data_IF_511429849913
#
_entry.id   IF_511429849913
#
_cell.length_a   1.000
_cell.length_b   1.000
_cell.length_c   1.000
_cell.angle_alpha   90.00
_cell.angle_beta   90.00
_cell.angle_gamma   90.00
#
_symmetry.space_group_name_H-M   'P 1'
#
loop_
_entity.id
_entity.type
_entity.pdbx_description
1 polymer ?
#
# COMPACT_ATOMS: atom_id res chain seq x y z
N UNK A 1 -67.32 2.27 38.49
CA UNK A 1 -67.41 1.74 36.88
C UNK A 1 -66.77 3.26 36.62
N UNK A 2 -67.45 4.56 36.32
CA UNK A 2 -66.72 5.82 35.32
C UNK A 2 -65.40 5.94 35.36
N UNK A 3 -64.88 5.84 36.90
CA UNK A 3 -63.56 6.55 36.98
C UNK A 3 -62.84 5.25 35.94
N UNK A 4 -62.80 3.85 36.20
CA UNK A 4 -61.83 2.81 35.89
C UNK A 4 -62.15 2.98 34.10
N UNK A 5 -63.76 3.54 33.55
CA UNK A 5 -63.08 3.44 31.96
C UNK A 5 -62.51 4.91 31.44
N UNK A 6 -62.52 5.77 32.41
CA UNK A 6 -61.42 6.89 32.50
C UNK A 6 -60.11 6.58 32.14
N UNK A 7 -59.89 5.93 33.62
CA UNK A 7 -58.58 5.53 33.73
C UNK A 7 -58.31 4.63 32.55
N UNK A 8 -58.77 3.41 32.10
CA UNK A 8 -58.66 2.88 30.57
C UNK A 8 -58.58 3.34 29.45
N UNK A 9 -58.97 4.46 29.39
CA UNK A 9 -59.03 5.38 27.96
C UNK A 9 -57.83 6.34 28.49
N UNK A 10 -57.40 6.76 29.36
CA UNK A 10 -56.29 7.39 29.67
C UNK A 10 -54.52 6.81 29.17
N UNK A 11 -54.92 4.84 29.81
CA UNK A 11 -53.91 4.62 29.80
C UNK A 11 -53.70 3.90 28.08
N UNK A 12 -54.87 3.95 27.31
CA UNK A 12 -55.06 3.25 25.65
C UNK A 12 -54.61 4.50 25.09
N UNK A 13 -54.48 5.73 25.17
CA UNK A 13 -54.49 7.24 24.81
C UNK A 13 -52.83 7.39 25.13
N UNK A 14 -52.55 6.74 26.36
CA UNK A 14 -50.93 7.56 26.35
C UNK A 14 -50.06 6.11 25.42
N UNK A 15 -50.70 4.64 25.46
CA UNK A 15 -49.88 3.57 25.12
C UNK A 15 -50.23 4.01 23.45
N UNK A 16 -50.73 4.44 22.91
CA UNK A 16 -51.03 5.01 21.43
C UNK A 16 -50.44 5.67 21.07
N UNK A 17 -50.09 7.20 22.01
CA UNK A 17 -49.00 8.31 22.00
C UNK A 17 -47.16 7.43 21.45
N UNK A 18 -46.95 6.77 22.83
CA UNK A 18 -45.85 5.76 22.79
C UNK A 18 -45.13 4.96 21.95
N UNK A 19 -46.66 4.01 20.97
CA UNK A 19 -46.80 3.32 20.38
C UNK A 19 -46.15 4.58 18.65
N UNK A 20 -46.79 5.21 18.60
CA UNK A 20 -45.95 6.02 17.52
C UNK A 20 -44.92 6.63 17.57
N UNK A 21 -44.00 7.03 18.71
CA UNK A 21 -43.44 7.43 18.91
C UNK A 21 -42.31 5.96 18.64
N UNK A 22 -42.66 4.54 19.53
CA UNK A 22 -41.67 3.81 19.05
C UNK A 22 -41.55 3.61 17.52
N UNK A 23 -42.93 3.70 16.89
CA UNK A 23 -42.83 3.50 15.57
C UNK A 23 -41.49 4.26 14.91
N UNK A 24 -41.67 5.48 15.04
CA UNK A 24 -40.86 6.87 14.39
C UNK A 24 -39.90 6.11 14.78
N UNK A 25 -39.32 5.80 16.02
CA UNK A 25 -37.99 5.57 16.28
C UNK A 25 -37.45 4.50 15.26
N UNK A 26 -37.97 3.58 15.18
CA UNK A 26 -37.87 2.64 14.29
C UNK A 26 -37.89 2.64 12.64
N UNK A 27 -38.61 3.55 12.33
CA UNK A 27 -38.26 3.64 10.97
C UNK A 27 -37.00 4.62 10.69
N UNK A 28 -36.67 5.45 11.68
CA UNK A 28 -35.35 5.94 11.76
C UNK A 28 -33.70 5.10 11.62
N UNK A 29 -34.17 4.12 12.69
CA UNK A 29 -33.38 3.33 12.89
C UNK A 29 -33.32 2.33 11.83
N UNK A 30 -34.28 2.05 10.94
CA UNK A 30 -34.26 1.15 9.68
C UNK A 30 -33.36 1.72 8.45
N UNK A 31 -33.84 2.92 8.99
CA UNK A 31 -33.10 4.07 7.43
C UNK A 31 -31.70 3.97 8.16
N UNK A 32 -31.22 3.94 9.47
CA UNK A 32 -29.60 4.06 9.43
C UNK A 32 -29.51 2.92 9.24
N UNK A 33 -30.00 1.44 9.64
CA UNK A 33 -29.36 0.43 9.31
C UNK A 33 -29.34 0.34 7.80
N UNK A 34 -30.15 0.57 6.87
CA UNK A 34 -29.99 0.60 5.21
C UNK A 34 -28.53 1.42 5.08
N UNK A 35 -28.30 2.65 5.68
CA UNK A 35 -27.40 3.59 4.81
C UNK A 35 -25.64 2.48 5.76
N UNK A 36 -25.86 1.81 7.08
CA UNK A 36 -24.87 1.04 7.35
C UNK A 36 -24.59 0.09 6.48
N UNK A 37 -25.30 -0.49 5.78
CA UNK A 37 -25.38 -1.95 5.40
C UNK A 37 -24.28 -1.27 3.57
N UNK A 38 -25.19 0.07 2.63
CA UNK A 38 -24.62 0.88 2.10
C UNK A 38 -23.14 0.72 2.12
N UNK A 39 -22.80 1.72 3.29
CA UNK A 39 -21.09 1.72 3.88
C UNK A 39 -20.60 0.63 3.71
N UNK A 40 -21.17 -0.79 4.71
CA UNK A 40 -20.44 -1.75 4.85
C UNK A 40 -20.36 -2.64 2.72
N UNK A 41 -21.33 -2.50 2.49
CA UNK A 41 -20.82 -2.94 1.05
C UNK A 41 -19.60 -2.06 0.27
N UNK A 42 -19.85 -0.45 0.12
CA UNK A 42 -17.92 -0.18 -0.03
C UNK A 42 -17.38 -0.24 0.04
N UNK A 43 -17.33 -0.30 1.62
CA UNK A 43 -16.09 -1.16 2.23
C UNK A 43 -15.70 -2.04 1.82
N UNK A 44 -16.40 -3.20 1.62
CA UNK A 44 -15.70 -4.27 1.43
C UNK A 44 -15.24 -4.22 -0.32
N UNK A 45 -15.91 -2.92 -1.01
CA UNK A 45 -15.56 -2.98 -2.50
C UNK A 45 -14.14 -2.34 -2.43
N UNK A 46 -14.06 -1.45 -1.57
CA UNK A 46 -12.74 -0.71 -1.32
C UNK A 46 -11.19 -1.61 -0.81
N UNK A 47 -11.89 -2.85 -0.10
CA UNK A 47 -10.45 -3.24 0.58
C UNK A 47 -10.51 -4.26 -0.33
N UNK A 48 -11.20 -5.07 -1.32
CA UNK A 48 -10.38 -5.75 -2.40
C UNK A 48 -10.19 -5.50 -3.27
N UNK A 49 -10.10 -3.85 -3.91
CA UNK A 49 -9.00 -2.82 -4.66
C UNK A 49 -7.97 -2.90 -3.83
N UNK A 50 -8.05 -2.65 -2.27
CA UNK A 50 -6.67 -2.52 -1.62
C UNK A 50 -5.54 -3.64 -1.83
N UNK A 51 -6.67 -4.78 -1.54
CA UNK A 51 -6.00 -6.01 -1.70
C UNK A 51 -5.27 -6.14 -3.09
N UNK A 52 -6.07 -6.23 -4.05
CA UNK A 52 -5.30 -5.93 -5.55
C UNK A 52 -4.27 -4.94 -5.80
N UNK A 53 -4.53 -4.03 -5.21
CA UNK A 53 -3.04 -2.86 -5.21
C UNK A 53 -2.07 -4.03 -4.39
N UNK A 54 -2.29 -3.97 -2.92
CA UNK A 54 -1.24 -4.98 -2.75
C UNK A 54 -0.19 -5.96 -2.93
N UNK A 55 -0.98 -7.00 -3.65
CA UNK A 55 -0.47 -7.69 -4.41
C UNK A 55 0.58 -7.09 -5.66
N UNK A 56 -0.27 -6.63 -6.49
CA UNK A 56 0.52 -5.60 -7.81
C UNK A 56 1.87 -5.02 -6.93
N UNK A 57 2.02 -4.61 -6.06
CA UNK A 57 2.80 -3.52 -5.18
C UNK A 57 4.11 -4.65 -5.14
N UNK A 58 3.47 -6.09 -4.58
CA UNK A 58 4.52 -7.23 -4.40
C UNK A 58 5.37 -7.57 -5.19
N UNK A 59 3.94 -7.65 -6.21
CA UNK A 59 4.62 -8.26 -7.89
C UNK A 59 5.91 -7.51 -8.38
N UNK A 60 5.59 -6.32 -8.06
CA UNK A 60 6.48 -4.77 -8.75
C UNK A 60 7.64 -4.87 -8.19
N UNK A 61 7.72 -5.27 -6.66
CA UNK A 61 8.72 -4.86 -5.79
C UNK A 61 9.82 -6.42 -6.39
N UNK A 62 9.10 -7.62 -6.06
CA UNK A 62 9.81 -8.57 -6.79
C UNK A 62 10.77 -9.04 -7.91
N UNK A 63 9.96 -8.01 -8.74
CA UNK A 63 10.40 -7.67 -10.42
C UNK A 63 11.40 -6.63 -10.56
N UNK A 64 11.31 -5.92 -9.62
CA UNK A 64 12.34 -4.54 -9.12
C UNK A 64 13.54 -5.27 -8.57
N UNK A 65 13.76 -5.96 -7.70
CA UNK A 65 15.06 -6.96 -7.17
C UNK A 65 15.56 -7.91 -8.40
N UNK A 66 15.03 -8.66 -8.85
CA UNK A 66 15.27 -9.12 -10.03
C UNK A 66 16.06 -8.36 -11.18
N UNK A 67 15.61 -6.93 -11.20
CA UNK A 67 16.40 -6.33 -12.60
C UNK A 67 17.59 -5.60 -11.91
N UNK A 68 17.48 -4.96 -10.67
CA UNK A 68 18.71 -4.92 -9.66
C UNK A 68 19.77 -6.01 -9.37
N UNK A 69 19.11 -6.82 -8.97
CA UNK A 69 20.19 -8.03 -9.07
C UNK A 69 21.09 -8.22 -10.79
N UNK A 70 20.05 -8.31 -11.51
CA UNK A 70 20.92 -7.91 -13.25
C UNK A 70 21.83 -6.98 -13.10
N UNK A 71 21.37 -5.73 -12.91
CA UNK A 71 22.23 -4.63 -13.24
C UNK A 71 23.28 -4.95 -12.40
N UNK A 72 23.31 -5.16 -11.13
CA UNK A 72 24.39 -5.91 -10.19
C UNK A 72 25.58 -6.12 -11.11
N UNK A 73 24.93 -7.94 -11.41
CA UNK A 73 25.88 -8.60 -12.35
C UNK A 73 26.28 -7.74 -13.49
N UNK A 74 25.86 -7.07 -14.23
CA UNK A 74 26.14 -5.94 -15.74
C UNK A 74 27.44 -5.67 -14.77
N UNK A 75 27.10 -4.63 -14.15
CA UNK A 75 28.16 -3.76 -13.39
C UNK A 75 29.98 -4.00 -12.76
N UNK A 76 29.07 -5.41 -12.37
CA UNK A 76 30.48 -6.31 -11.89
C UNK A 76 31.05 -6.65 -13.17
N UNK A 77 30.60 -7.09 -13.89
CA UNK A 77 31.11 -6.93 -15.20
C UNK A 77 32.01 -6.44 -15.82
N UNK A 78 31.56 -5.11 -15.86
CA UNK A 78 32.17 -3.50 -16.19
C UNK A 78 33.39 -3.70 -15.06
N UNK A 79 33.38 -3.53 -14.11
CA UNK A 79 34.35 -3.76 -13.13
C UNK A 79 35.82 -4.29 -13.74
N UNK A 80 35.05 -6.04 -13.65
CA UNK A 80 36.27 -6.86 -14.06
C UNK A 80 36.83 -6.71 -15.78
N UNK A 81 36.02 -6.08 -16.57
CA UNK A 81 36.62 -5.65 -18.07
C UNK A 81 37.45 -4.74 -17.93
N UNK A 82 37.28 -3.18 -16.45
CA UNK A 82 37.98 -2.59 -16.71
C UNK A 82 39.42 -2.93 -15.98
N UNK A 83 39.09 -4.08 -15.02
CA UNK A 83 40.33 -4.55 -14.62
C UNK A 83 41.60 -5.27 -15.44
N UNK A 84 40.81 -5.89 -16.30
CA UNK A 84 41.77 -6.59 -17.40
C UNK A 84 42.20 -5.64 -18.33
N UNK A 85 41.67 -4.60 -18.61
CA UNK A 85 42.06 -3.63 -19.48
C UNK A 85 43.37 -2.70 -18.55
N UNK A 86 43.48 -2.63 -17.32
CA UNK A 86 44.19 -1.87 -16.09
C UNK A 86 45.56 -2.82 -16.51
N UNK A 87 45.22 -3.94 -16.36
CA UNK A 87 46.31 -4.88 -16.57
C UNK A 87 47.44 -5.06 -17.91
N UNK A 88 46.65 -4.74 -18.99
CA UNK A 88 47.03 -4.36 -20.36
C UNK A 88 47.81 -3.24 -20.28
N UNK A 89 47.57 -2.12 -19.94
CA UNK A 89 47.88 -1.12 -20.08
C UNK A 89 49.01 -0.98 -19.40
N UNK A 90 49.10 -1.74 -18.26
CA UNK A 90 50.81 -1.66 -17.55
C UNK A 90 51.65 -2.50 -18.29
N UNK A 91 51.15 -3.67 -18.89
CA UNK A 91 52.15 -4.04 -20.19
C UNK A 91 52.86 -3.06 -21.14
N UNK A 92 51.56 -2.88 -21.74
CA UNK A 92 51.85 -1.34 -22.84
C UNK A 92 52.77 -0.32 -22.20
N UNK A 93 52.60 -0.13 -21.06
CA UNK A 93 53.59 1.08 -19.90
C UNK A 93 55.10 0.46 -20.01
N UNK A 94 55.03 -1.19 -19.51
CA UNK A 94 56.38 -1.42 -19.18
C UNK A 94 57.24 -1.66 -20.57
N UNK A 95 56.64 -2.08 -21.63
CA UNK A 95 56.63 -2.18 -23.22
C UNK A 95 57.42 -1.05 -23.11
N UNK A 96 57.19 0.11 -23.40
CA UNK A 96 57.31 1.23 -23.69
C UNK A 96 58.61 1.87 -22.96
N UNK A 97 58.62 1.68 -21.54
CA UNK A 97 59.76 2.15 -20.80
C UNK A 97 61.13 0.73 -20.88
N UNK A 98 60.81 -0.28 -21.47
CA UNK A 98 62.03 -0.80 -22.13
C UNK A 98 62.32 -0.48 -23.66
N UNK A 99 61.43 -0.08 -24.16
CA UNK A 99 61.61 0.60 -25.54
C UNK A 99 62.42 1.64 -25.79
N UNK A 100 62.23 2.73 -24.33
CA UNK A 100 62.95 3.63 -24.16
C UNK A 100 64.43 3.47 -23.69
N UNK A 101 64.62 2.42 -22.82
CA UNK A 101 65.66 2.05 -22.66
C UNK A 101 67.22 1.35 -23.53
N UNK A 102 66.11 0.67 -24.72
CA UNK A 102 66.71 0.17 -25.78
C UNK A 102 67.11 1.35 -26.52
N UNK A 103 65.96 2.34 -26.62
CA UNK A 103 66.06 3.31 -28.03
C UNK A 103 67.44 4.42 -27.43
N UNK A 104 67.45 4.56 -25.95
CA UNK A 104 68.74 5.16 -25.45
C UNK A 104 69.85 4.45 -25.10
N UNK A 105 70.06 2.98 -25.10
CA UNK A 105 71.48 2.64 -25.53
C UNK A 105 71.99 2.63 -27.23
N UNK A 106 70.77 2.25 -28.03
CA UNK A 106 70.89 2.58 -29.47
C UNK A 106 71.66 3.53 -29.55
N UNK A 107 71.34 5.07 -29.11
CA UNK A 107 71.55 6.30 -29.51
C UNK A 107 72.87 6.60 -28.72
N UNK A 108 73.43 5.97 -27.92
CA UNK A 108 74.53 5.35 -26.84
C UNK A 108 75.71 5.06 -28.28
N UNK A 109 75.15 4.48 -28.79
CA UNK A 109 76.35 2.99 -29.54
C UNK A 109 76.28 4.07 -31.25
N UNK A 110 75.26 4.47 -31.31
CA UNK A 110 75.37 5.54 -32.71
C UNK A 110 76.32 6.70 -32.40
N UNK A 111 76.16 7.45 -31.64
CA UNK A 111 77.36 8.46 -30.78
C UNK A 111 78.85 7.73 -30.91
N UNK A 112 78.86 6.54 -30.75
CA UNK A 112 80.14 5.73 -30.49
C UNK A 112 80.90 5.77 -31.92
N UNK A 113 79.75 5.54 -32.79
CA UNK A 113 80.22 4.72 -34.09
C UNK A 113 80.68 6.21 -34.84
N UNK A 114 80.77 7.86 -34.71
CA UNK A 114 80.92 8.81 -35.15
C UNK A 114 79.77 9.38 -36.43
N UNK A 115 80.53 9.48 -37.45
CA UNK A 115 80.35 10.13 -38.68
C UNK A 115 79.34 8.73 -38.94
N UNK A 116 79.60 7.70 -39.11
CA UNK A 116 79.06 6.40 -39.95
C UNK A 116 77.65 6.15 -38.26
N UNK A 117 77.32 6.68 -37.50
CA UNK A 117 75.92 6.41 -36.73
C UNK A 117 75.60 7.45 -36.64
N UNK A 118 75.24 8.79 -37.86
CA UNK A 118 74.60 10.28 -38.01
C UNK A 118 73.33 9.51 -38.24
N UNK A 119 72.52 8.48 -39.19
CA UNK A 119 71.49 8.03 -39.60
C UNK A 119 70.89 7.02 -38.34
N UNK A 120 71.36 6.10 -38.24
CA UNK A 120 71.01 5.35 -36.63
C UNK A 120 70.37 6.53 -35.87
N UNK A 121 71.33 7.57 -35.31
CA UNK A 121 71.15 8.29 -34.19
C UNK A 121 69.75 9.07 -34.08
N UNK A 122 69.48 9.51 -35.23
CA UNK A 122 68.23 9.64 -35.84
C UNK A 122 66.82 9.03 -35.23
N UNK A 123 67.18 7.94 -35.62
CA UNK A 123 65.97 6.80 -35.80
C UNK A 123 65.93 6.36 -34.12
N UNK A 124 67.04 5.86 -33.49
CA UNK A 124 67.28 5.92 -32.02
C UNK A 124 66.23 7.00 -31.24
N UNK A 125 66.61 8.03 -31.63
CA UNK A 125 65.81 9.56 -31.70
C UNK A 125 64.12 9.52 -31.61
N UNK A 126 64.32 8.96 -32.74
CA UNK A 126 62.69 8.89 -33.20
C UNK A 126 61.59 8.09 -32.10
N UNK A 127 62.01 6.78 -32.05
CA UNK A 127 61.95 5.34 -31.17
C UNK A 127 61.66 6.24 -30.04
N UNK A 128 62.74 6.66 -29.90
CA UNK A 128 62.46 7.18 -27.97
C UNK A 128 61.56 8.21 -27.56
N UNK A 129 61.36 9.02 -28.79
CA UNK A 129 60.17 10.23 -28.24
C UNK A 129 59.03 9.87 -28.84
N UNK A 130 58.53 8.28 -29.82
CA UNK A 130 57.49 7.49 -30.04
C UNK A 130 57.14 6.49 -28.05
N UNK A 131 58.42 6.08 -27.99
CA UNK A 131 58.48 5.72 -26.26
C UNK A 131 57.48 6.34 -25.16
N UNK A 132 58.47 7.50 -25.23
CA UNK A 132 57.89 8.52 -24.28
C UNK A 132 56.52 9.00 -24.16
N UNK A 133 56.01 8.90 -25.46
CA UNK A 133 53.93 9.35 -26.07
C UNK A 133 53.57 8.36 -25.48
N UNK A 134 54.35 6.64 -26.23
CA UNK A 134 53.19 6.04 -25.33
C UNK A 134 53.14 5.73 -23.94
N UNK A 135 54.34 6.11 -23.15
CA UNK A 135 54.32 6.09 -21.79
C UNK A 135 53.13 7.01 -20.88
N UNK A 136 53.19 8.30 -21.93
CA UNK A 136 51.89 9.41 -21.50
C UNK A 136 50.68 8.95 -21.99
N UNK A 137 50.95 8.49 -22.63
CA UNK A 137 49.17 8.06 -23.61
C UNK A 137 48.19 6.75 -22.21
N UNK A 138 49.49 5.58 -21.78
CA UNK A 138 48.94 4.87 -20.86
C UNK A 138 48.59 5.40 -19.84
N UNK A 139 49.23 6.48 -19.11
CA UNK A 139 49.15 6.83 -18.02
C UNK A 139 47.94 7.65 -17.68
N UNK A 140 47.42 8.62 -18.99
CA UNK A 140 45.50 9.12 -19.48
C UNK A 140 45.33 7.82 -19.22
N UNK A 141 44.98 6.89 -20.18
CA UNK A 141 44.38 5.58 -20.27
C UNK A 141 44.23 4.95 -18.72
N UNK A 142 45.61 4.94 -17.81
CA UNK A 142 45.73 4.21 -16.22
C UNK A 142 44.28 5.63 -15.97
N UNK A 143 44.54 6.56 -15.61
CA UNK A 143 43.36 7.15 -15.04
C UNK A 143 42.09 7.45 -15.38
N UNK A 144 42.09 6.97 -16.62
CA UNK A 144 40.47 6.57 -17.15
C UNK A 144 39.80 5.82 -16.63
N UNK A 145 41.09 4.42 -16.98
CA UNK A 145 40.30 3.21 -15.40
C UNK A 145 40.05 3.21 -14.60
N UNK A 146 40.91 3.83 -13.85
CA UNK A 146 40.60 4.23 -12.63
C UNK A 146 39.36 4.71 -11.79
N UNK A 147 39.20 6.03 -12.98
CA UNK A 147 37.85 6.40 -12.85
C UNK A 147 36.49 5.79 -13.52
N UNK A 148 36.55 4.90 -14.22
CA UNK A 148 35.77 3.53 -14.38
C UNK A 148 35.62 3.06 -13.29
N UNK A 149 36.90 2.40 -12.41
CA UNK A 149 36.54 1.50 -11.72
C UNK A 149 35.56 2.04 -9.88
N UNK A 150 35.82 3.33 -9.98
CA UNK A 150 35.50 4.08 -8.85
C UNK A 150 33.64 4.56 -9.29
N UNK A 151 33.03 4.81 -10.48
CA UNK A 151 32.29 4.99 -11.13
C UNK A 151 31.41 3.55 -10.67
N UNK A 152 32.02 2.26 -11.36
CA UNK A 152 31.39 1.48 -10.93
C UNK A 152 31.35 0.38 -9.55
N UNK A 153 32.24 1.17 -8.63
CA UNK A 153 31.79 1.10 -7.10
C UNK A 153 30.83 1.93 -6.41
N UNK A 154 30.77 2.74 -6.93
CA UNK A 154 29.88 3.48 -6.52
C UNK A 154 28.32 3.25 -6.80
N UNK A 155 28.21 2.39 -8.24
CA UNK A 155 27.37 2.18 -8.86
C UNK A 155 26.73 0.91 -7.35
N UNK A 156 27.71 -0.01 -7.70
CA UNK A 156 27.48 -1.26 -6.89
C UNK A 156 26.87 -0.57 -5.63
N UNK A 157 27.29 0.23 -4.87
CA UNK A 157 26.85 0.61 -3.81
C UNK A 157 25.42 1.14 -3.61
N UNK A 158 25.21 2.18 -4.67
CA UNK A 158 23.70 2.52 -4.40
C UNK A 158 22.60 1.48 -5.11
N UNK A 159 22.70 0.34 -6.13
CA UNK A 159 22.14 -0.56 -6.82
C UNK A 159 21.99 -1.41 -5.07
N UNK A 160 22.89 -1.72 -4.13
CA UNK A 160 22.69 -2.29 -2.89
C UNK A 160 21.43 -1.96 -1.68
N UNK A 161 21.84 -0.18 -2.19
CA UNK A 161 20.64 0.46 -1.34
C UNK A 161 19.18 0.13 -1.91
N UNK A 162 19.08 0.61 -3.35
CA UNK A 162 17.78 0.20 -3.93
C UNK A 162 17.91 -1.64 -3.38
N UNK A 163 17.88 -2.00 -4.01
CA UNK A 163 17.79 -3.35 -3.53
C UNK A 163 17.36 -3.69 -1.94
N UNK A 164 17.57 -3.29 -0.73
CA UNK A 164 17.05 -2.52 0.52
C UNK A 164 15.90 -1.71 0.49
N UNK A 165 15.86 -0.84 -0.13
CA UNK A 165 14.28 -0.26 -0.07
C UNK A 165 13.52 -0.56 -0.80
N UNK A 166 13.58 -2.06 -1.76
CA UNK A 166 12.83 -2.83 -2.12
C UNK A 166 12.43 -4.20 -1.27
N UNK A 167 13.12 -4.38 -0.52
CA UNK A 167 12.98 -5.44 0.39
C UNK A 167 12.05 -4.82 1.64
N UNK A 168 12.29 -3.46 2.01
CA UNK A 168 11.79 -2.79 3.15
C UNK A 168 9.86 -2.32 2.24
N UNK A 169 9.35 -2.32 0.63
CA UNK A 169 8.50 -2.38 0.20
C UNK A 169 7.65 -3.34 0.17
N UNK A 170 8.52 -4.59 -0.03
CA UNK A 170 7.85 -5.71 0.16
C UNK A 170 7.39 -6.45 1.65
N UNK A 171 8.17 -5.85 2.47
CA UNK A 171 7.57 -6.13 3.97
C UNK A 171 6.67 -5.20 4.51
N UNK A 172 6.53 -4.29 4.11
CA UNK A 172 5.49 -3.04 4.49
C UNK A 172 3.98 -3.81 3.44
N UNK A 173 4.12 -4.04 2.16
CA UNK A 173 3.65 -4.91 1.23
C UNK A 173 2.49 -5.97 2.71
N UNK A 174 3.17 -6.41 2.70
CA UNK A 174 2.99 -7.48 3.74
C UNK A 174 2.43 -7.39 4.79
N UNK A 175 2.92 -6.29 5.19
CA UNK A 175 2.20 -6.17 6.69
C UNK A 175 0.46 -5.31 6.74
N UNK A 176 0.66 -4.75 5.23
CA UNK A 176 -0.64 -4.29 4.56
C UNK A 176 -1.72 -5.21 4.36
N UNK A 177 -1.05 -6.48 3.52
CA UNK A 177 -2.07 -7.60 3.25
C UNK A 177 -2.14 -8.09 4.43
N UNK A 178 -2.08 -8.49 5.64
CA UNK A 178 -2.40 -8.58 6.66
C UNK A 178 -3.21 -7.85 7.20
N UNK A 179 -3.22 -6.79 7.24
CA UNK A 179 -4.41 -5.20 7.52
C UNK A 179 -5.45 -5.50 6.79
N UNK A 180 -5.50 -5.55 5.71
CA UNK A 180 -6.97 -5.92 4.87
C UNK A 180 -7.35 -7.44 5.14
N UNK A 181 -7.01 -8.18 5.45
CA UNK A 181 -6.98 -9.33 5.78
C UNK A 181 -8.47 -9.56 6.72
N UNK A 182 -7.18 -8.23 7.68
CA UNK A 182 -8.57 -8.21 9.39
C UNK A 182 -9.29 -7.93 8.77
N UNK A 183 -9.78 -6.25 7.85
CA UNK A 183 -10.33 -5.63 7.61
C UNK A 183 -11.76 -6.04 7.26
N UNK A 184 -11.49 -7.27 6.13
CA UNK A 184 -12.36 -8.44 5.39
C UNK A 184 -13.04 -8.89 6.54
N UNK A 185 -12.48 -9.20 7.44
CA UNK A 185 -12.82 -10.25 8.52
C UNK A 185 -14.32 -9.59 9.14
N UNK A 186 -13.45 -8.34 9.81
CA UNK A 186 -14.76 -6.77 10.11
C UNK A 186 -15.11 -6.18 9.75
N UNK A 187 -15.30 -6.12 8.27
CA UNK A 187 -16.27 -5.76 7.44
C UNK A 187 -17.59 -7.14 7.15
N UNK A 188 -16.97 -8.09 6.78
CA UNK A 188 -18.04 -9.24 7.03
C UNK A 188 -18.81 -9.22 7.98
N UNK A 189 -18.24 -9.15 9.32
CA UNK A 189 -18.57 -8.77 10.94
C UNK A 189 -19.78 -7.76 10.76
N UNK A 190 -19.38 -6.82 10.19
CA UNK A 190 -20.33 -5.72 10.42
C UNK A 190 -21.44 -5.99 9.62
N UNK A 191 -21.35 -6.59 8.62
CA UNK A 191 -22.59 -7.42 7.51
C UNK A 191 -23.54 -8.01 8.28
N UNK A 192 -22.99 -8.58 9.38
CA UNK A 192 -23.76 -10.01 9.92
C UNK A 192 -24.98 -8.97 10.68
N UNK A 193 -24.09 -8.51 11.27
CA UNK A 193 -24.68 -7.28 12.77
C UNK A 193 -25.39 -6.17 12.32
N UNK A 194 -25.55 -5.85 10.67
CA UNK A 194 -26.23 -4.92 9.91
C UNK A 194 -27.76 -6.00 9.78
N UNK A 195 -27.76 -7.25 9.13
CA UNK A 195 -28.51 -7.86 8.79
C UNK A 195 -29.47 -8.11 9.98
N UNK A 196 -28.85 -8.68 10.66
CA UNK A 196 -29.64 -8.83 12.48
C UNK A 196 -30.21 -7.58 13.40
N UNK A 197 -29.63 -6.40 13.07
CA UNK A 197 -30.13 -5.07 13.41
C UNK A 197 -31.40 -4.71 12.30
N UNK A 198 -31.47 -5.42 11.08
CA UNK A 198 -32.54 -4.67 10.43
C UNK A 198 -33.49 -6.06 10.72
N UNK A 199 -33.52 -6.91 11.16
CA UNK A 199 -34.54 -8.25 11.09
C UNK A 199 -35.02 -7.46 12.36
N UNK A 200 -34.50 -7.18 13.11
CA UNK A 200 -34.84 -7.08 14.88
C UNK A 200 -35.69 -5.03 15.01
N UNK A 201 -35.65 -4.80 13.74
CA UNK A 201 -36.14 -3.33 13.51
C UNK A 201 -37.45 -3.80 12.91
N UNK A 202 -37.12 -5.07 12.05
CA UNK A 202 -38.81 -5.37 11.59
C UNK A 202 -39.59 -5.72 12.39
N UNK A 203 -39.50 -7.07 13.24
CA UNK A 203 -39.79 -7.20 14.54
C UNK A 203 -40.46 -6.58 15.11
N UNK A 204 -39.48 -5.28 15.53
CA UNK A 204 -40.22 -4.23 16.41
C UNK A 204 -41.62 -3.36 15.98
N UNK A 205 -40.86 -3.38 14.47
CA UNK A 205 -42.34 -2.40 13.66
C UNK A 205 -43.50 -3.75 13.65
N UNK A 206 -43.30 -4.55 13.48
CA UNK A 206 -44.62 -5.86 13.84
C UNK A 206 -45.28 -5.99 14.85
N UNK A 207 -44.21 -5.78 16.30
CA UNK A 207 -44.66 -5.75 17.72
C UNK A 207 -45.97 -4.61 17.94
N UNK A 208 -45.49 -3.22 17.26
CA UNK A 208 -46.02 -1.83 17.20
C UNK A 208 -47.40 -1.91 16.76
N UNK A 209 -47.53 -2.87 15.20
CA UNK A 209 -48.63 -3.08 14.97
C UNK A 209 -49.98 -3.53 16.21
N UNK A 210 -49.28 -4.90 16.64
CA UNK A 210 -49.90 -5.70 17.65
C UNK A 210 -50.43 -4.61 18.87
N UNK A 211 -49.16 -3.67 19.21
CA UNK A 211 -49.66 -2.57 20.68
C UNK A 211 -50.90 -1.86 19.95
N UNK A 212 -50.86 -1.36 18.68
CA UNK A 212 -51.55 -0.71 18.07
C UNK A 212 -53.17 -0.77 18.00
N UNK A 213 -53.09 -2.42 17.82
CA UNK A 213 -54.39 -3.02 17.36
C UNK A 213 -54.98 -3.56 19.42
N UNK A 214 -54.04 -3.75 20.32
CA UNK A 214 -54.36 -3.82 21.40
C UNK A 214 -54.92 -2.69 21.95
N UNK A 215 -54.57 -1.23 21.68
CA UNK A 215 -54.67 -0.27 22.38
C UNK A 215 -56.44 0.05 21.74
N UNK A 216 -56.34 -0.43 20.28
CA UNK A 216 -57.66 0.09 19.92
C UNK A 216 -58.69 -0.29 20.11
N UNK A 217 -58.67 -2.08 20.89
CA UNK A 217 -58.83 -2.79 21.60
C UNK A 217 -59.60 -2.62 22.75
N UNK A 218 -58.76 -1.88 23.87
CA UNK A 218 -58.90 -1.36 24.62
C UNK A 218 -59.61 -0.33 25.08
N UNK A 219 -59.77 1.25 23.93
CA UNK A 219 -60.60 1.72 24.10
C UNK A 219 -62.60 1.17 23.77
N UNK A 220 -62.26 0.44 22.61
CA UNK A 220 -63.56 -0.04 22.80
C UNK A 220 -64.07 -0.49 23.86
N UNK A 221 -63.24 -1.34 24.71
CA UNK A 221 -64.21 -2.29 25.77
C UNK A 221 -63.82 -0.98 27.13
N UNK A 222 -63.46 0.44 27.04
CA UNK A 222 -63.13 1.33 28.15
C UNK A 222 -65.00 2.20 27.83
N UNK A 223 -65.08 2.32 26.74
CA UNK A 223 -66.39 2.62 26.01
C UNK A 223 -67.40 1.65 26.31
N UNK A 224 -67.01 0.57 25.89
CA UNK A 224 -68.28 -0.20 26.60
C UNK A 224 -68.66 -0.66 28.18
N UNK A 225 -67.78 -0.07 29.01
CA UNK A 225 -67.76 -0.30 30.07
C UNK A 225 -68.08 1.45 30.37
N UNK A 226 -67.54 2.50 30.15
CA UNK A 226 -68.70 3.54 30.56
C UNK A 226 -70.42 3.56 29.86
N UNK A 227 -70.43 2.80 28.86
CA UNK A 227 -71.74 2.79 28.65
C UNK A 227 -72.72 1.79 29.69
N UNK A 228 -72.58 0.54 29.98
CA UNK A 228 -72.91 0.73 30.92
C UNK A 228 -73.28 1.04 32.26
N UNK A 229 -72.16 1.38 32.83
CA UNK A 229 -72.07 2.01 33.79
C UNK A 229 -72.95 3.50 34.03
N UNK A 230 -72.99 3.94 32.61
CA UNK A 230 -74.05 5.24 32.68
C UNK A 230 -75.52 4.43 32.83
N UNK A 231 -75.83 3.62 32.25
CA UNK A 231 -76.86 2.45 31.77
C UNK A 231 -77.42 1.96 33.51
N UNK A 232 -76.35 1.15 33.94
CA UNK A 232 -77.05 1.10 35.75
C UNK A 232 -77.18 2.20 36.33
N UNK A 233 -76.58 3.57 36.22
CA UNK A 233 -76.89 4.82 36.83
C UNK A 233 -78.38 5.37 36.75
N UNK A 234 -78.47 5.11 35.44
CA UNK A 234 -79.73 5.55 34.57
C UNK A 234 -81.14 4.24 35.51
N UNK A 235 -80.72 3.64 35.73
CA UNK A 235 -81.80 2.27 36.01
C UNK A 235 -82.11 2.49 37.79
N UNK A 236 -80.13 2.77 38.13
CA UNK A 236 -80.69 2.64 39.78
C UNK A 236 -81.64 4.30 39.97
N UNK A 237 -81.39 5.46 39.85
CA UNK A 237 -82.03 6.15 40.06
C UNK A 237 -83.66 6.04 39.46
N UNK A 238 -84.05 5.55 38.60
CA UNK A 238 -85.22 4.71 38.13
C UNK A 238 -86.11 3.71 39.17
N UNK A 239 -85.51 3.19 39.97
CA UNK A 239 -86.02 2.90 40.71
C UNK A 239 -86.00 3.21 42.31
N UNK A 240 -85.46 4.41 42.53
CA UNK A 240 -85.36 5.00 43.72
C UNK A 240 -86.52 5.68 43.55
N UNK A 241 -86.93 6.49 43.00
CA UNK A 241 -88.33 7.10 42.22
C UNK A 241 -89.59 6.56 42.47
#
# INVERSE_FOLDING_TARGET
>A
LHQVSNVLRKSADTAANQSLAVSSGTEEASANVQLVATAATELAASINEISGQVSETSNMAQSATERARHTNENIQGLNDAALKIGEVIGLISDIAGQTNLLALNATIEAARAGDAGKGFAVVASEVKNLANQTAKATDEITSQINGIQQATGLAVEAIDEIVRMISDISERASAVAAAVEQQTVATSEISQNVEQAAAGTEEISAAMQGVSGAVADTNVAANDVHGSATNLGTQSESLRG
#
